data_IF_268553242128
#
_entry.id   IF_268553242128
#
_cell.length_a   1.000
_cell.length_b   1.000
_cell.length_c   1.000
_cell.angle_alpha   90.00
_cell.angle_beta   90.00
_cell.angle_gamma   90.00
#
_symmetry.space_group_name_H-M   'P 1'
#
loop_
_entity.id
_entity.type
_entity.pdbx_description
1 polymer ?
#
# COMPACT_ATOMS: atom_id res chain seq x y z
N UNK A 1 -11.89 -14.08 -12.77
CA UNK A 1 -12.34 -12.97 -13.54
C UNK A 1 -12.58 -12.08 -12.20
N UNK A 2 -12.14 -10.96 -12.68
CA UNK A 2 -11.75 -9.58 -11.96
C UNK A 2 -12.91 -8.90 -12.19
N UNK A 3 -13.76 -8.33 -10.80
CA UNK A 3 -15.43 -8.07 -11.32
C UNK A 3 -15.12 -6.64 -11.91
N UNK A 4 -15.87 -6.31 -13.17
CA UNK A 4 -15.80 -4.96 -13.84
C UNK A 4 -15.64 -3.88 -13.64
N UNK A 5 -16.08 -3.69 -12.13
CA UNK A 5 -16.18 -2.18 -11.87
C UNK A 5 -14.93 -1.49 -11.55
N UNK A 6 -14.01 -2.21 -10.59
CA UNK A 6 -12.98 -2.19 -10.12
C UNK A 6 -11.76 -1.34 -11.67
N UNK A 7 -12.27 -2.26 -12.38
CA UNK A 7 -11.59 -1.49 -13.73
C UNK A 7 -11.60 -0.32 -14.35
N UNK A 8 -13.20 0.06 -14.66
CA UNK A 8 -13.78 1.17 -14.45
C UNK A 8 -13.21 2.15 -14.11
N UNK A 9 -13.57 1.83 -12.21
CA UNK A 9 -13.57 2.86 -11.44
C UNK A 9 -11.65 3.48 -12.04
N UNK A 10 -10.66 2.74 -12.01
CA UNK A 10 -9.50 3.44 -12.93
C UNK A 10 -9.11 4.02 -13.71
N UNK A 11 -10.58 3.56 -14.74
CA UNK A 11 -10.11 4.58 -15.99
C UNK A 11 -10.58 5.91 -16.07
N UNK A 12 -11.79 6.08 -15.00
CA UNK A 12 -12.35 7.26 -14.73
C UNK A 12 -11.77 8.57 -13.29
N UNK A 13 -11.09 7.42 -12.77
CA UNK A 13 -10.14 8.37 -12.14
C UNK A 13 -9.24 9.63 -12.36
N UNK A 14 -9.11 10.68 -12.40
CA UNK A 14 -8.53 11.77 -12.36
C UNK A 14 -6.74 11.30 -12.31
N UNK A 15 -6.49 10.57 -11.21
CA UNK A 15 -5.64 10.43 -10.66
C UNK A 15 -5.38 8.58 -11.13
N UNK A 16 -4.16 8.06 -11.49
CA UNK A 16 -3.28 6.47 -11.81
C UNK A 16 -3.85 5.96 -10.00
N UNK A 17 -4.62 5.44 -9.87
CA UNK A 17 -5.11 4.80 -8.93
C UNK A 17 -4.53 2.60 -9.45
N UNK A 18 -3.78 2.09 -8.33
CA UNK A 18 -3.92 0.75 -8.57
C UNK A 18 -4.18 0.17 -6.92
N UNK A 19 -4.57 -0.77 -7.42
CA UNK A 19 -5.28 -1.70 -5.88
C UNK A 19 -5.03 -3.37 -5.66
N UNK A 20 -4.77 -3.59 -4.47
CA UNK A 20 -4.88 -4.71 -4.75
C UNK A 20 -5.72 -5.32 -3.09
N UNK A 21 -6.82 -6.39 -3.18
CA UNK A 21 -7.60 -6.73 -2.88
C UNK A 21 -7.50 -7.83 -1.95
N UNK A 22 -7.63 -8.40 -0.94
CA UNK A 22 -7.86 -9.44 0.20
C UNK A 22 -7.09 -10.24 -0.81
N UNK A 23 -8.31 -11.18 -1.55
CA UNK A 23 -7.96 -12.46 -2.22
C UNK A 23 -6.33 -12.49 -3.20
N UNK A 24 -5.97 -11.37 -3.33
CA UNK A 24 -4.68 -11.13 -3.75
C UNK A 24 -3.67 -11.22 -3.17
N UNK A 25 -3.68 -10.53 -1.89
CA UNK A 25 -2.82 -10.36 -0.76
C UNK A 25 -2.83 -11.89 0.13
N UNK A 26 -4.25 -12.74 0.01
CA UNK A 26 -3.64 -13.83 0.64
C UNK A 26 -3.17 -14.99 -0.37
N UNK A 27 -3.23 -15.16 -1.76
CA UNK A 27 -2.73 -15.83 -1.94
C UNK A 27 -1.35 -15.68 -2.34
N UNK A 28 -0.81 -14.54 -2.36
CA UNK A 28 0.71 -14.60 -2.79
C UNK A 28 1.34 -14.42 -1.00
N UNK A 29 1.22 -14.60 -0.27
CA UNK A 29 1.54 -15.24 1.20
C UNK A 29 2.27 -13.85 1.35
N UNK A 30 1.52 -12.58 1.47
CA UNK A 30 2.33 -11.83 2.08
C UNK A 30 1.68 -11.75 3.60
N UNK A 31 2.97 -11.63 4.24
CA UNK A 31 2.84 -11.76 5.88
C UNK A 31 2.42 -10.22 6.67
N UNK A 32 2.41 -9.29 6.25
CA UNK A 32 2.14 -7.91 5.96
C UNK A 32 1.95 -7.14 5.39
N UNK A 33 1.47 -5.45 5.73
CA UNK A 33 1.69 -4.42 4.86
C UNK A 33 2.27 -4.37 3.26
N UNK A 34 3.78 -4.13 4.43
CA UNK A 34 5.14 -3.81 3.31
C UNK A 34 5.48 -5.12 2.04
N UNK A 35 5.02 -6.49 2.74
CA UNK A 35 5.29 -7.24 1.60
C UNK A 35 4.27 -7.33 0.71
N UNK A 36 2.57 -6.57 1.26
CA UNK A 36 1.88 -6.93 0.51
C UNK A 36 1.64 -5.45 -0.73
N UNK A 37 2.57 -4.60 0.02
CA UNK A 37 2.61 -2.96 -0.91
C UNK A 37 3.45 -3.69 -2.60
N UNK A 38 4.67 -4.55 -2.09
CA UNK A 38 5.28 -4.95 -3.22
C UNK A 38 4.65 -5.61 -4.52
N UNK A 39 3.20 -5.84 -4.50
CA UNK A 39 2.37 -6.44 -5.54
C UNK A 39 1.97 -5.49 -6.47
N UNK A 40 2.09 -3.77 -5.80
CA UNK A 40 1.46 -3.03 -6.62
C UNK A 40 2.78 -2.26 -7.33
N UNK A 41 2.50 -2.25 -8.82
CA UNK A 41 3.32 -1.52 -9.51
C UNK A 41 3.90 -0.12 -9.01
N UNK A 42 5.27 -0.35 -9.30
CA UNK A 42 5.91 1.05 -8.88
C UNK A 42 5.71 0.96 -7.55
N UNK A 43 5.28 0.11 -6.61
CA UNK A 43 5.94 0.49 -5.27
C UNK A 43 7.19 -0.26 -4.90
N UNK A 44 8.11 0.33 -3.68
CA UNK A 44 8.95 -0.46 -3.31
C UNK A 44 9.11 -0.06 -1.81
N UNK A 45 10.08 -0.70 -1.22
CA UNK A 45 10.32 -0.31 0.48
C UNK A 45 11.60 0.03 0.17
N UNK A 46 11.74 0.80 1.42
CA UNK A 46 13.19 1.31 2.03
C UNK A 46 12.94 0.62 3.54
N UNK A 47 14.49 0.42 3.64
CA UNK A 47 14.66 -1.01 4.94
C UNK A 47 13.52 -1.77 4.97
N UNK A 48 13.08 -1.99 4.06
CA UNK A 48 11.89 -3.24 4.08
C UNK A 48 10.86 -3.13 4.65
N UNK A 49 10.40 -1.80 5.12
CA UNK A 49 9.26 -1.46 5.97
C UNK A 49 8.81 -0.04 5.93
N UNK A 50 9.19 0.94 4.67
CA UNK A 50 8.62 2.17 4.50
C UNK A 50 8.58 2.02 2.55
N UNK A 51 7.50 2.45 2.96
CA UNK A 51 6.92 2.85 1.02
C UNK A 51 7.47 3.58 0.50
N UNK A 52 8.30 3.31 -0.91
CA UNK A 52 8.58 4.19 -2.09
C UNK A 52 7.73 4.19 -2.95
N UNK A 53 6.99 5.16 -3.54
CA UNK A 53 6.25 5.05 -4.52
C UNK A 53 6.45 6.05 -6.08
N UNK A 54 6.88 5.16 -6.83
CA UNK A 54 7.63 5.22 -7.95
C UNK A 54 9.36 6.68 -7.53
N UNK A 55 10.12 5.84 -7.18
CA UNK A 55 10.92 6.59 -6.33
C UNK A 55 11.01 7.73 -5.43
N UNK A 56 9.56 8.39 -5.45
CA UNK A 56 9.51 9.07 -4.09
C UNK A 56 9.90 8.78 -3.15
N UNK A 57 10.34 9.20 -2.10
CA UNK A 57 10.60 9.12 -0.59
C UNK A 57 9.31 9.25 0.35
N UNK A 58 9.14 9.19 1.33
CA UNK A 58 8.53 9.57 2.56
C UNK A 58 7.75 10.68 2.07
N UNK A 59 8.53 11.86 2.54
CA UNK A 59 8.10 13.13 2.62
C UNK A 59 6.69 13.54 1.31
N UNK A 60 7.02 13.11 0.06
CA UNK A 60 6.22 12.29 -0.77
C UNK A 60 5.23 11.64 -1.09
N UNK A 61 5.12 10.34 0.19
CA UNK A 61 4.39 9.86 0.38
C UNK A 61 3.86 9.63 1.49
N UNK A 62 2.32 9.76 1.30
CA UNK A 62 1.08 9.78 2.15
C UNK A 62 0.69 8.23 2.71
N UNK A 63 0.68 7.76 3.79
CA UNK A 63 -0.32 6.26 4.43
C UNK A 63 -1.07 6.97 5.12
N UNK A 64 -2.67 5.94 4.61
CA UNK A 64 -3.42 6.59 4.99
C UNK A 64 -3.83 4.87 5.00
N UNK A 65 -4.79 4.39 6.41
CA UNK A 65 -5.32 3.57 7.03
C UNK A 65 -7.29 3.78 7.07
N UNK A 66 -7.89 3.63 6.23
CA UNK A 66 -9.72 4.10 6.28
C UNK A 66 -9.78 5.12 6.09
N UNK A 67 -8.99 6.11 5.38
CA UNK A 67 -9.03 7.36 5.18
C UNK A 67 -8.39 8.07 6.30
N UNK A 68 -8.08 7.28 7.88
CA UNK A 68 -7.13 8.62 8.27
C UNK A 68 -5.60 8.12 8.27
N UNK A 69 -4.52 9.37 8.24
CA UNK A 69 -3.34 9.59 8.11
C UNK A 69 -2.74 8.59 9.09
N UNK A 70 -1.97 8.15 8.77
CA UNK A 70 -0.97 7.09 10.11
C UNK A 70 0.24 7.97 10.46
N UNK A 71 0.09 8.01 11.81
CA UNK A 71 1.67 8.55 12.00
C UNK A 71 2.87 8.01 12.16
N UNK A 72 4.26 8.21 12.21
CA UNK A 72 5.45 7.92 12.12
C UNK A 72 5.50 7.58 14.28
N UNK A 73 6.35 6.55 13.39
CA UNK A 73 6.25 6.04 15.18
C UNK A 73 8.12 6.03 15.46
N UNK A 74 8.55 6.96 14.41
CA UNK A 74 10.21 7.37 13.99
C UNK A 74 10.22 8.65 14.19
N UNK A 75 10.86 9.30 15.54
CA UNK A 75 10.88 10.56 15.42
C UNK A 75 12.03 11.27 14.42
N UNK A 76 12.62 10.81 13.33
CA UNK A 76 13.26 11.09 12.47
C UNK A 76 13.07 10.91 11.18
N UNK A 77 11.23 10.58 10.95
CA UNK A 77 11.10 9.93 9.70
C UNK A 77 9.62 10.36 9.25
N UNK A 78 9.15 10.67 8.76
CA UNK A 78 7.91 11.01 8.28
C UNK A 78 7.27 9.91 7.57
N UNK A 79 7.47 8.71 7.55
CA UNK A 79 7.28 7.58 7.14
C UNK A 79 6.72 6.13 8.22
N UNK A 80 5.41 5.51 7.80
CA UNK A 80 5.20 4.92 8.61
C UNK A 80 6.14 3.35 8.66
N UNK A 81 6.01 2.19 9.23
CA UNK A 81 6.86 1.10 9.57
C UNK A 81 5.57 -0.02 9.44
N UNK A 82 5.72 -0.59 7.43
CA UNK A 82 4.46 -0.79 7.22
C UNK A 82 4.62 -2.49 7.08
N UNK A 83 5.92 -3.09 7.81
CA UNK A 83 6.16 -4.07 8.45
C UNK A 83 5.27 -4.81 9.80
N UNK A 84 4.97 -3.55 10.21
CA UNK A 84 4.04 -3.63 12.00
C UNK A 84 2.58 -4.36 11.90
N UNK A 85 1.94 -3.98 10.15
CA UNK A 85 0.98 -4.69 9.88
C UNK A 85 0.75 -5.61 9.39
N UNK A 86 0.06 -6.48 9.96
CA UNK A 86 -0.02 -7.63 9.26
C UNK A 86 -1.38 -7.98 8.68
N UNK A 87 -0.88 -8.93 7.60
CA UNK A 87 -2.13 -8.97 6.20
C UNK A 87 -3.09 -9.43 6.87
N UNK A 88 -3.61 -10.44 8.04
CA UNK A 88 -4.77 -10.43 8.55
C UNK A 88 -5.56 -9.53 8.65
N UNK A 89 -5.27 -8.61 9.02
CA UNK A 89 -6.12 -7.46 8.99
C UNK A 89 -6.25 -6.35 8.15
N UNK A 90 -5.89 -6.97 7.11
CA UNK A 90 -6.00 -5.55 5.92
C UNK A 90 -6.86 -6.34 4.87
N UNK A 91 -7.83 -5.69 4.40
CA UNK A 91 -8.97 -6.04 3.60
C UNK A 91 -8.30 -5.93 2.03
N UNK A 92 -7.42 -4.36 1.79
CA UNK A 92 -6.68 -4.01 0.46
C UNK A 92 -6.08 -3.15 1.05
N UNK A 93 -4.92 -2.70 -0.61
CA UNK A 93 -3.73 -1.83 -0.20
C UNK A 93 -4.08 -1.04 -1.55
#
# INVERSE_FOLDING_TARGET
MIPPIEFSLRLEAPQLLDTIGVEMISRSGAGDAAAALLMVPGATLQDGKYAVIRGLPDRYVATLLDGIRLPSADPNKRAVKLDQFPSAVIQGI
#
